data_IF_876589702796
#
_entry.id   IF_876589702796
#
_cell.length_a   1.000
_cell.length_b   1.000
_cell.length_c   1.000
_cell.angle_alpha   90.00
_cell.angle_beta   90.00
_cell.angle_gamma   90.00
#
_symmetry.space_group_name_H-M   'P 1'
#
loop_
_entity.id
_entity.type
_entity.pdbx_description
1 polymer ?
#
# COMPACT_ATOMS: atom_id res chain seq x y z
N UNK A 1 32.85 -15.42 40.07
CA UNK A 1 33.50 -13.90 40.39
C UNK A 1 33.54 -12.94 41.35
N UNK A 2 33.89 -13.78 42.82
CA UNK A 2 34.45 -13.11 43.64
C UNK A 2 35.91 -11.94 43.39
N UNK A 3 36.00 -11.83 42.32
CA UNK A 3 37.23 -10.89 42.08
C UNK A 3 36.70 -9.72 42.20
N UNK A 4 35.30 -9.28 41.69
CA UNK A 4 34.89 -7.68 41.66
C UNK A 4 34.59 -7.30 42.80
N UNK A 5 34.11 -7.60 43.90
CA UNK A 5 33.16 -7.14 44.60
C UNK A 5 35.11 -6.99 45.73
N UNK A 6 35.83 -7.83 45.67
CA UNK A 6 37.39 -7.83 46.34
C UNK A 6 37.44 -6.76 45.86
N UNK A 7 37.93 -6.20 44.25
CA UNK A 7 38.41 -4.62 43.65
C UNK A 7 37.55 -3.70 44.67
N UNK A 8 36.19 -3.81 44.26
CA UNK A 8 35.69 -2.39 44.49
C UNK A 8 35.58 -2.48 46.32
N UNK A 9 35.68 -3.16 46.97
CA UNK A 9 35.94 -3.04 48.57
C UNK A 9 37.47 -2.29 48.70
N UNK A 10 38.41 -2.83 48.13
CA UNK A 10 39.60 -2.34 47.92
C UNK A 10 39.64 -0.90 48.13
N UNK A 11 38.99 -0.71 46.74
CA UNK A 11 38.84 1.16 45.88
C UNK A 11 38.24 1.50 47.59
N UNK A 12 36.76 1.22 48.02
CA UNK A 12 36.09 1.51 48.72
C UNK A 12 36.56 2.14 50.21
N UNK A 13 37.48 1.24 50.33
CA UNK A 13 38.50 1.27 51.29
C UNK A 13 39.95 2.08 51.35
N UNK A 14 39.92 2.53 49.94
CA UNK A 14 41.37 3.21 49.87
C UNK A 14 40.97 4.75 50.05
N UNK A 15 39.72 4.78 49.33
CA UNK A 15 39.24 6.43 49.43
C UNK A 15 38.34 7.21 50.58
N UNK A 16 37.90 5.94 51.69
CA UNK A 16 37.23 6.22 52.76
C UNK A 16 38.26 6.39 53.90
N UNK A 17 38.38 7.88 54.09
CA UNK A 17 39.27 7.92 54.90
C UNK A 17 39.06 7.52 56.33
N UNK A 18 37.73 7.39 56.93
CA UNK A 18 36.96 7.08 58.17
C UNK A 18 36.50 5.82 57.78
N UNK A 19 37.76 4.93 57.88
CA UNK A 19 37.17 2.81 57.56
C UNK A 19 36.01 2.86 58.82
N UNK A 20 36.57 3.31 59.82
CA UNK A 20 35.61 2.65 61.24
C UNK A 20 33.96 3.62 61.22
N UNK A 21 33.61 4.73 60.78
CA UNK A 21 32.34 5.19 60.47
C UNK A 21 31.02 4.54 59.65
N UNK A 22 30.18 4.77 60.96
CA UNK A 22 28.93 3.38 60.22
C UNK A 22 28.11 3.64 59.04
N UNK A 23 28.61 4.77 58.52
CA UNK A 23 28.53 4.85 56.70
C UNK A 23 29.14 4.28 56.07
N UNK A 24 30.47 4.26 56.14
CA UNK A 24 31.11 2.93 55.51
C UNK A 24 31.41 1.80 55.72
N UNK A 25 30.89 1.75 56.83
CA UNK A 25 30.38 0.17 57.01
C UNK A 25 29.00 -0.25 56.55
N UNK A 26 27.91 0.88 56.50
CA UNK A 26 26.92 0.50 55.50
C UNK A 26 27.52 0.11 54.09
N UNK A 27 27.67 1.16 53.78
CA UNK A 27 28.50 1.33 52.15
C UNK A 27 28.70 -0.06 51.77
N UNK A 28 29.73 -0.64 52.87
CA UNK A 28 30.70 -2.23 52.60
C UNK A 28 29.65 -3.22 52.50
N UNK A 29 28.54 -3.17 53.25
CA UNK A 29 27.81 -4.08 53.65
C UNK A 29 26.68 -3.95 52.82
N UNK A 30 26.34 -3.31 52.20
CA UNK A 30 25.25 -2.93 50.67
C UNK A 30 26.23 -2.99 49.17
N UNK A 31 27.33 -3.18 48.95
CA UNK A 31 27.82 -3.28 48.35
C UNK A 31 28.40 -4.94 48.48
N UNK A 32 28.29 -5.63 49.27
CA UNK A 32 28.20 -6.97 49.41
C UNK A 32 26.80 -7.64 49.21
N UNK A 33 26.48 -6.88 49.78
CA UNK A 33 24.90 -7.34 49.54
C UNK A 33 24.58 -7.46 47.63
N UNK A 34 24.75 -6.48 47.24
CA UNK A 34 24.65 -6.00 45.69
C UNK A 34 25.49 -7.38 44.86
N UNK A 35 26.42 -7.11 45.73
CA UNK A 35 27.65 -8.20 44.58
C UNK A 35 26.81 -9.91 44.86
N UNK A 36 26.53 -10.19 45.71
CA UNK A 36 25.98 -11.62 46.14
C UNK A 36 24.75 -11.88 45.14
N UNK A 37 23.34 -10.58 45.50
CA UNK A 37 22.61 -10.39 44.60
C UNK A 37 22.86 -10.64 43.09
N UNK A 38 23.62 -9.85 42.68
CA UNK A 38 23.86 -10.58 41.48
C UNK A 38 24.91 -11.43 40.67
N UNK A 39 25.95 -12.47 41.71
CA UNK A 39 26.16 -13.38 41.23
C UNK A 39 24.78 -14.25 41.11
N UNK A 40 23.87 -14.44 42.21
CA UNK A 40 22.48 -15.34 42.25
C UNK A 40 22.20 -14.85 40.76
N UNK A 41 21.98 -13.70 40.56
CA UNK A 41 20.65 -13.33 39.00
C UNK A 41 21.67 -14.13 38.05
N UNK A 42 22.67 -14.03 37.95
CA UNK A 42 23.76 -14.75 36.68
C UNK A 42 23.76 -15.88 37.23
N UNK A 43 23.76 -17.01 37.94
CA UNK A 43 23.84 -18.34 38.02
C UNK A 43 22.36 -18.49 37.56
N UNK A 44 21.00 -17.82 38.25
CA UNK A 44 19.82 -18.55 37.70
C UNK A 44 19.55 -17.95 36.07
N UNK A 45 20.07 -17.04 35.64
CA UNK A 45 20.04 -16.62 34.62
C UNK A 45 20.81 -17.79 33.52
N UNK A 46 21.95 -18.06 33.98
CA UNK A 46 22.68 -19.34 33.41
C UNK A 46 22.07 -20.68 33.25
N UNK A 47 21.16 -20.71 34.79
CA UNK A 47 20.54 -22.09 34.82
C UNK A 47 19.26 -22.65 33.84
N UNK A 48 18.39 -20.88 33.66
CA UNK A 48 17.40 -20.78 32.66
C UNK A 48 17.80 -21.26 31.17
N UNK A 49 19.26 -20.39 31.03
CA UNK A 49 19.73 -20.66 29.54
C UNK A 49 19.89 -22.22 29.28
N UNK A 50 21.03 -22.71 30.36
CA UNK A 50 20.65 -24.03 30.21
C UNK A 50 19.27 -25.45 30.33
N UNK A 51 18.51 -24.76 30.97
CA UNK A 51 17.15 -25.59 31.18
C UNK A 51 16.24 -25.06 29.82
N UNK A 52 16.54 -24.00 29.03
CA UNK A 52 16.51 -23.38 27.66
C UNK A 52 17.22 -24.37 26.46
N UNK A 53 17.50 -24.44 26.77
CA UNK A 53 18.70 -25.39 25.68
C UNK A 53 18.26 -27.19 26.09
N UNK A 54 18.13 -27.27 27.29
CA UNK A 54 17.73 -28.58 27.17
C UNK A 54 16.35 -28.71 27.09
N UNK A 55 15.51 -28.09 27.32
CA UNK A 55 14.16 -28.04 26.71
C UNK A 55 13.85 -27.83 25.12
N UNK A 56 14.73 -27.32 25.22
CA UNK A 56 14.89 -27.15 22.87
C UNK A 56 15.13 -28.71 22.86
N UNK A 57 16.61 -29.30 23.21
CA UNK A 57 16.67 -30.54 22.98
C UNK A 57 15.54 -31.61 23.29
N UNK A 58 15.31 -31.17 23.87
CA UNK A 58 13.60 -32.53 24.17
C UNK A 58 13.00 -32.44 23.36
N UNK A 59 13.05 -30.90 22.91
CA UNK A 59 11.55 -31.08 21.57
C UNK A 59 12.01 -30.68 20.36
N UNK A 60 12.93 -31.54 20.46
CA UNK A 60 13.98 -32.09 18.96
C UNK A 60 12.99 -33.90 18.85
N UNK A 61 11.61 -33.55 18.72
CA UNK A 61 11.11 -34.55 18.25
C UNK A 61 11.41 -35.13 16.65
N UNK A 62 12.83 -35.79 16.61
CA UNK A 62 13.75 -36.15 15.22
C UNK A 62 12.03 -36.43 14.51
N UNK A 63 11.66 -35.52 13.33
CA UNK A 63 11.27 -36.25 12.44
C UNK A 63 11.61 -36.98 12.02
N UNK A 64 11.34 -38.26 11.67
CA UNK A 64 11.17 -39.49 11.34
C UNK A 64 12.05 -38.95 9.84
N UNK A 65 12.54 -39.62 9.61
CA UNK A 65 13.45 -40.12 8.29
C UNK A 65 12.35 -40.69 7.26
N UNK A 66 12.17 -40.13 6.30
CA UNK A 66 10.98 -40.83 5.46
C UNK A 66 11.73 -41.58 4.50
N UNK A 67 11.48 -42.61 5.05
CA UNK A 67 12.16 -44.20 4.08
C UNK A 67 11.12 -44.86 3.48
N UNK A 68 11.20 -44.45 2.49
CA UNK A 68 10.30 -44.89 1.35
C UNK A 68 10.21 -46.77 1.52
N UNK A 69 9.14 -47.04 1.58
CA UNK A 69 9.31 -48.68 1.14
C UNK A 69 8.71 -49.12 -0.29
N UNK A 70 9.39 -49.68 -1.16
CA UNK A 70 8.95 -50.58 -2.32
C UNK A 70 7.18 -50.98 -1.83
N UNK A 71 6.64 -50.79 -2.92
CA UNK A 71 5.14 -51.15 -2.89
C UNK A 71 4.96 -53.05 -3.23
N UNK A 72 5.97 -53.24 -3.33
CA UNK A 72 5.92 -54.89 -3.33
C UNK A 72 5.61 -55.98 -2.25
N UNK A 73 5.76 -55.39 -0.68
CA UNK A 73 6.28 -56.25 0.15
C UNK A 73 4.97 -55.79 1.07
N UNK A 74 4.01 -56.59 1.40
CA UNK A 74 3.06 -57.05 2.31
C UNK A 74 2.99 -57.89 3.12
N UNK A 75 3.36 -57.18 4.35
CA UNK A 75 3.45 -58.06 5.31
C UNK A 75 4.78 -58.55 6.35
N UNK A 76 5.55 -58.10 7.31
CA UNK A 76 6.30 -58.23 8.12
C UNK A 76 7.09 -57.03 8.09
N UNK A 77 8.01 -56.99 9.21
CA UNK A 77 9.03 -56.04 9.92
C UNK A 77 9.76 -55.49 9.17
N UNK A 78 9.92 -54.26 8.55
CA UNK A 78 10.61 -53.91 7.71
C UNK A 78 12.19 -53.30 7.84
N UNK A 79 13.35 -53.97 8.10
CA UNK A 79 14.23 -53.89 7.96
C UNK A 79 15.14 -52.79 6.97
N UNK A 80 15.73 -51.82 7.65
CA UNK A 80 16.49 -51.12 6.47
C UNK A 80 17.62 -51.11 6.50
N UNK A 81 18.50 -51.48 5.06
CA UNK A 81 20.01 -51.54 5.22
C UNK A 81 20.32 -49.70 5.16
N UNK A 82 21.79 -49.89 5.60
CA UNK A 82 22.38 -48.55 5.67
C UNK A 82 22.24 -47.60 4.46
N UNK A 83 22.17 -48.22 3.43
CA UNK A 83 22.52 -47.54 1.94
C UNK A 83 21.10 -46.79 1.39
N UNK A 84 19.62 -47.37 2.14
CA UNK A 84 18.69 -46.95 2.19
C UNK A 84 18.19 -45.43 3.53
N UNK A 85 19.12 -45.58 4.70
CA UNK A 85 19.21 -44.49 5.50
C UNK A 85 19.68 -43.78 4.68
N UNK A 86 21.14 -43.75 4.16
CA UNK A 86 22.10 -42.28 3.13
C UNK A 86 20.72 -41.87 2.32
N UNK A 87 20.36 -42.62 1.29
CA UNK A 87 19.33 -42.28 0.56
C UNK A 87 18.17 -41.07 0.57
N UNK A 88 17.76 -41.54 2.13
CA UNK A 88 16.42 -40.61 2.82
C UNK A 88 17.10 -39.49 3.28
N UNK A 89 18.55 -39.26 3.81
CA UNK A 89 18.47 -37.99 4.31
C UNK A 89 19.49 -37.40 3.26
N UNK A 90 19.85 -38.13 1.84
CA UNK A 90 19.96 -36.82 0.81
C UNK A 90 18.90 -36.45 0.38
N UNK A 91 17.76 -36.84 -0.10
CA UNK A 91 16.47 -36.33 0.16
C UNK A 91 16.24 -35.17 0.65
N UNK A 92 16.05 -35.93 2.01
CA UNK A 92 16.16 -34.50 3.06
C UNK A 92 16.62 -33.37 2.56
N UNK A 93 17.89 -33.26 3.08
CA UNK A 93 18.99 -31.72 2.13
C UNK A 93 18.69 -31.53 1.30
N UNK A 94 18.32 -32.09 0.39
CA UNK A 94 17.45 -31.68 -1.14
C UNK A 94 16.73 -30.99 -1.06
N UNK A 95 15.36 -31.79 -0.50
CA UNK A 95 14.18 -30.47 -0.02
C UNK A 95 14.14 -29.90 1.13
N UNK A 96 14.89 -29.31 2.10
CA UNK A 96 15.43 -28.71 2.85
C UNK A 96 16.28 -27.27 2.01
N UNK A 97 17.22 -27.82 0.99
CA UNK A 97 17.69 -26.49 0.22
C UNK A 97 16.29 -26.29 -0.96
N UNK A 98 15.78 -26.77 -1.63
CA UNK A 98 14.48 -26.59 -2.18
C UNK A 98 13.75 -25.68 -1.13
N UNK A 99 13.22 -25.64 -0.29
CA UNK A 99 12.41 -25.17 0.74
C UNK A 99 13.18 -23.80 1.24
N UNK A 100 14.34 -23.43 1.12
CA UNK A 100 14.99 -22.81 1.04
C UNK A 100 15.00 -21.62 -0.07
N UNK A 101 15.55 -22.03 -0.80
CA UNK A 101 15.44 -21.03 -2.27
C UNK A 101 14.06 -20.70 -2.75
N UNK A 102 12.89 -21.97 -2.44
CA UNK A 102 11.23 -21.13 -2.32
C UNK A 102 11.38 -19.72 -1.85
N UNK A 103 11.86 -20.09 -0.55
CA UNK A 103 11.67 -18.47 0.44
C UNK A 103 11.56 -17.79 0.28
N UNK A 104 13.51 -18.08 -0.40
CA UNK A 104 14.16 -16.77 -1.03
C UNK A 104 13.80 -16.26 -1.73
N UNK A 105 13.21 -16.91 -3.33
CA UNK A 105 12.21 -16.61 -4.24
C UNK A 105 11.21 -15.99 -3.94
N UNK A 106 10.36 -16.38 -2.82
CA UNK A 106 9.04 -15.70 -2.64
C UNK A 106 9.50 -14.33 -1.62
N UNK A 107 10.65 -14.26 -0.75
CA UNK A 107 10.81 -13.41 -0.42
C UNK A 107 11.41 -11.99 -1.98
N UNK A 108 12.21 -12.26 -2.32
CA UNK A 108 12.28 -11.54 -3.61
C UNK A 108 11.62 -11.02 -4.33
N UNK A 109 10.19 -11.99 -4.39
CA UNK A 109 8.95 -11.55 -5.64
C UNK A 109 7.96 -10.76 -4.49
N UNK A 110 7.96 -11.00 -3.23
CA UNK A 110 7.47 -9.68 -2.42
C UNK A 110 7.91 -8.38 -2.11
N UNK A 111 9.14 -8.39 -2.52
CA UNK A 111 10.04 -7.15 -2.64
C UNK A 111 9.56 -6.48 -4.03
N UNK A 112 9.35 -6.90 -4.97
CA UNK A 112 9.65 -6.86 -6.50
C UNK A 112 7.95 -5.91 -6.61
N UNK A 113 6.84 -6.86 -5.83
CA UNK A 113 5.28 -6.41 -5.81
C UNK A 113 5.22 -5.35 -4.70
N UNK A 114 6.08 -5.26 -3.99
CA UNK A 114 6.13 -3.59 -3.01
C UNK A 114 6.56 -2.46 -3.92
N UNK A 115 7.91 -2.96 -4.34
CA UNK A 115 7.79 -1.82 -5.30
C UNK A 115 7.44 -1.22 -6.62
N UNK A 116 6.70 -2.22 -7.40
CA UNK A 116 5.92 -1.84 -8.02
C UNK A 116 4.59 -1.39 -8.01
N UNK A 117 3.86 -1.68 -6.95
CA UNK A 117 2.85 -1.19 -6.01
C UNK A 117 3.07 -0.09 -6.04
N UNK A 118 4.31 0.37 -5.37
CA UNK A 118 4.81 1.86 -4.89
C UNK A 118 4.96 3.09 -6.65
N UNK A 119 5.30 2.41 -7.50
CA UNK A 119 5.44 2.77 -8.69
C UNK A 119 4.06 3.42 -9.39
N UNK A 120 3.17 2.18 -9.39
CA UNK A 120 1.59 2.42 -9.83
C UNK A 120 1.22 3.56 -9.29
N UNK A 121 1.40 3.68 -7.37
CA UNK A 121 0.95 4.67 -6.55
C UNK A 121 1.71 6.02 -7.34
N UNK A 122 2.76 5.81 -7.56
CA UNK A 122 3.47 7.81 -8.24
C UNK A 122 2.98 8.09 -9.45
N UNK A 123 2.36 6.93 -10.79
CA UNK A 123 2.23 7.13 -11.87
C UNK A 123 0.34 7.46 -11.47
N UNK A 124 -0.37 7.07 -10.45
CA UNK A 124 -1.55 7.62 -9.91
C UNK A 124 -1.82 9.22 -9.34
N UNK A 125 -0.87 9.49 -9.08
CA UNK A 125 -0.67 10.57 -7.87
C UNK A 125 -0.10 11.81 -9.31
N UNK A 126 0.65 11.18 -9.85
CA UNK A 126 1.16 12.45 -11.18
C UNK A 126 -0.05 12.71 -11.72
N UNK A 127 -1.05 11.69 -11.95
CA UNK A 127 -2.36 11.47 -13.44
C UNK A 127 -3.16 12.60 -12.30
N UNK A 128 -3.28 12.15 -10.94
CA UNK A 128 -4.29 13.28 -10.36
C UNK A 128 -3.82 14.77 -10.41
N UNK A 129 -2.44 14.87 -9.91
CA UNK A 129 -2.05 16.00 -10.04
C UNK A 129 -2.02 16.92 -11.34
N UNK A 130 -1.98 16.12 -12.60
CA UNK A 130 -1.97 16.64 -14.04
C UNK A 130 -3.47 16.78 -13.95
N UNK A 131 -4.69 15.92 -13.67
CA UNK A 131 -6.00 16.19 -14.10
C UNK A 131 -6.41 17.75 -13.20
N UNK A 132 -5.73 17.77 -11.84
CA UNK A 132 -6.10 19.21 -11.63
C UNK A 132 -5.63 20.18 -12.21
N UNK A 133 -3.98 20.53 -12.37
CA UNK A 133 -3.93 21.54 -13.07
C UNK A 133 -4.60 21.44 -14.45
N UNK A 134 -4.94 20.76 -14.72
CA UNK A 134 -6.10 21.18 -16.25
C UNK A 134 -7.00 21.55 -15.99
N UNK A 135 -8.21 21.26 -14.32
CA UNK A 135 -8.81 21.99 -14.15
C UNK A 135 -8.48 23.50 -13.89
N UNK A 136 -7.54 24.08 -12.87
CA UNK A 136 -7.45 25.33 -12.92
C UNK A 136 -6.41 25.59 -14.14
N UNK A 137 -5.99 25.46 -14.82
CA UNK A 137 -5.94 26.31 -16.28
C UNK A 137 -7.19 26.45 -16.89
N UNK A 138 -8.23 25.25 -17.12
CA UNK A 138 -9.17 25.57 -17.77
C UNK A 138 -10.59 26.66 -17.01
N UNK A 139 -10.37 26.87 -16.22
CA UNK A 139 -10.83 27.94 -14.98
C UNK A 139 -10.00 29.23 -15.27
N UNK A 140 -8.83 29.01 -15.30
CA UNK A 140 -8.16 30.27 -15.75
C UNK A 140 -8.57 30.77 -16.78
N UNK A 141 -8.46 29.86 -17.66
CA UNK A 141 -8.58 30.25 -19.28
C UNK A 141 -10.44 31.25 -19.11
N UNK A 142 -11.37 30.20 -18.62
CA UNK A 142 -12.61 31.26 -18.13
C UNK A 142 -12.87 32.20 -17.77
N UNK A 143 -12.03 32.44 -16.88
CA UNK A 143 -11.85 33.93 -16.27
C UNK A 143 -11.48 34.74 -16.85
N UNK A 144 -10.25 34.71 -17.23
CA UNK A 144 -9.68 35.62 -18.41
C UNK A 144 -10.70 35.62 -19.41
N UNK A 145 -11.32 35.07 -20.23
CA UNK A 145 -12.11 34.82 -20.96
C UNK A 145 -13.62 35.91 -20.67
N UNK A 146 -13.76 35.74 -19.20
CA UNK A 146 -14.97 36.84 -19.06
C UNK A 146 -14.32 38.28 -18.30
N UNK A 147 -13.41 38.07 -18.24
CA UNK A 147 -12.90 39.52 -17.99
C UNK A 147 -12.39 40.19 -19.39
N UNK A 148 -12.44 39.30 -20.22
CA UNK A 148 -11.67 40.21 -21.64
C UNK A 148 -13.41 40.61 -22.02
N UNK A 149 -14.38 39.48 -22.19
CA UNK A 149 -15.89 40.05 -22.02
C UNK A 149 -16.18 41.54 -21.39
N UNK A 150 -15.74 41.43 -19.96
CA UNK A 150 -16.06 42.59 -19.36
C UNK A 150 -15.75 43.57 -19.62
N UNK A 151 -14.09 43.80 -19.78
CA UNK A 151 -13.78 44.99 -20.36
C UNK A 151 -14.31 45.48 -21.82
N UNK A 152 -14.59 44.45 -22.59
CA UNK A 152 -14.97 45.06 -23.86
C UNK A 152 -17.02 45.71 -24.05
N UNK A 153 -17.61 45.25 -22.83
CA UNK A 153 -18.54 45.75 -22.20
C UNK A 153 -18.24 47.23 -21.99
N UNK A 154 -17.45 47.39 -21.20
CA UNK A 154 -17.65 48.71 -20.27
C UNK A 154 -16.49 49.55 -21.04
N UNK A 155 -15.73 49.00 -22.17
CA UNK A 155 -15.52 50.10 -23.15
C UNK A 155 -16.41 50.63 -24.15
N UNK A 156 -17.26 49.49 -24.74
CA UNK A 156 -18.66 50.01 -25.56
C UNK A 156 -19.65 50.84 -24.43
N UNK A 157 -19.92 50.56 -23.61
CA UNK A 157 -20.92 51.04 -22.35
C UNK A 157 -19.79 52.92 -21.85
N UNK A 158 -18.72 52.90 -22.06
CA UNK A 158 -18.01 54.18 -22.21
C UNK A 158 -18.15 55.33 -23.00
N UNK A 159 -17.88 54.31 -23.98
CA UNK A 159 -17.94 54.70 -25.67
C UNK A 159 -19.47 55.38 -25.65
N UNK A 160 -20.79 54.54 -25.49
CA UNK A 160 -21.90 54.91 -25.81
C UNK A 160 -22.07 56.15 -24.88
N UNK A 161 -21.69 56.25 -23.78
CA UNK A 161 -21.67 57.79 -22.35
C UNK A 161 -20.85 58.87 -22.57
N UNK A 162 -20.11 58.56 -23.41
CA UNK A 162 -19.44 60.50 -24.24
C UNK A 162 -20.15 60.46 -25.55
N UNK A 163 -21.04 59.13 -26.22
CA UNK A 163 -21.47 59.74 -27.45
C UNK A 163 -23.30 60.84 -26.85
N UNK A 164 -23.35 59.90 -25.92
CA UNK A 164 -24.99 60.58 -25.43
C UNK A 164 -24.08 61.67 -24.83
N UNK A 165 -23.61 61.89 -23.80
CA UNK A 165 -23.13 63.62 -23.59
C UNK A 165 -22.84 64.75 -24.50
N UNK A 166 -22.14 64.44 -25.45
CA UNK A 166 -22.30 65.21 -26.93
C UNK A 166 -23.58 65.61 -27.63
N UNK A 167 -24.63 64.82 -27.57
CA UNK A 167 -25.93 64.62 -28.07
C UNK A 167 -26.85 66.04 -27.31
N UNK A 168 -26.64 66.22 -25.95
CA UNK A 168 -27.20 67.24 -25.55
C UNK A 168 -28.22 68.51 -25.89
N UNK A 169 -28.89 68.68 -27.10
CA UNK A 169 -29.61 69.56 -27.33
C UNK A 169 -30.22 69.00 -28.54
N UNK A 170 -31.12 68.08 -28.78
CA UNK A 170 -32.70 67.82 -29.78
C UNK A 170 -33.50 67.29 -29.38
N UNK A 171 -34.53 68.16 -29.78
CA UNK A 171 -36.00 67.96 -29.32
C UNK A 171 -36.98 66.77 -29.80
N UNK A 172 -37.45 65.70 -28.91
CA UNK A 172 -38.35 65.12 -29.25
C UNK A 172 -39.79 64.75 -30.40
N UNK A 173 -39.37 63.84 -31.34
CA UNK A 173 -40.82 63.53 -32.13
C UNK A 173 -40.61 61.89 -31.57
N UNK A 174 -42.13 61.93 -32.48
CA UNK A 174 -42.97 60.82 -31.99
C UNK A 174 -42.78 59.21 -32.75
N UNK A 175 -43.51 58.25 -32.43
CA UNK A 175 -43.32 56.92 -32.94
C UNK A 175 -43.91 56.52 -34.20
N UNK A 176 -43.89 56.03 -35.31
CA UNK A 176 -44.95 55.68 -35.99
C UNK A 176 -44.44 53.65 -36.61
N UNK A 177 -46.03 53.44 -36.76
CA UNK A 177 -46.30 52.13 -36.48
C UNK A 177 -45.87 50.82 -37.05
N UNK A 178 -45.45 50.10 -36.67
CA UNK A 178 -45.87 48.11 -37.36
C UNK A 178 -46.05 47.94 -38.50
N UNK A 179 -45.34 47.00 -39.39
CA UNK A 179 -45.58 46.16 -40.18
C UNK A 179 -45.14 45.16 -40.03
N UNK A 180 -46.15 44.64 -40.67
CA UNK A 180 -46.70 42.78 -40.48
C UNK A 180 -45.57 41.64 -40.36
N UNK A 181 -45.84 40.80 -40.02
CA UNK A 181 -45.21 39.21 -39.42
C UNK A 181 -45.76 38.68 -40.87
N UNK A 182 -44.49 38.11 -41.18
CA UNK A 182 -44.64 37.17 -42.30
C UNK A 182 -44.28 35.47 -41.36
N UNK A 183 -45.74 34.81 -41.33
CA UNK A 183 -45.48 33.20 -40.91
C UNK A 183 -44.60 32.20 -42.19
N UNK A 184 -43.54 31.56 -41.74
CA UNK A 184 -43.05 30.86 -42.71
C UNK A 184 -43.65 29.20 -42.77
N UNK A 185 -43.18 28.84 -43.70
CA UNK A 185 -44.14 27.86 -44.68
C UNK A 185 -42.62 26.63 -43.83
N UNK A 186 -43.12 25.43 -42.89
CA UNK A 186 -42.60 24.11 -42.55
C UNK A 186 -42.70 23.16 -43.40
N UNK A 187 -42.07 22.82 -43.85
CA UNK A 187 -41.50 21.79 -45.31
C UNK A 187 -40.84 20.29 -44.91
N UNK A 188 -42.28 19.41 -44.20
CA UNK A 188 -41.25 18.23 -43.59
C UNK A 188 -41.19 16.82 -44.55
N UNK A 189 -40.04 16.69 -44.70
CA UNK A 189 -39.91 15.48 -45.80
C UNK A 189 -39.47 14.56 -45.36
N UNK A 190 -40.61 13.40 -45.16
CA UNK A 190 -40.10 12.01 -44.95
C UNK A 190 -39.80 11.07 -46.41
N UNK A 191 -38.94 10.23 -46.64
CA UNK A 191 -39.28 9.25 -47.83
C UNK A 191 -37.64 8.73 -47.78
N UNK A 192 -37.20 7.72 -47.17
CA UNK A 192 -36.88 6.23 -48.24
C UNK A 192 -36.53 6.17 -49.18
N UNK A 193 -35.05 5.19 -49.83
CA UNK A 193 -34.57 4.25 -49.47
C UNK A 193 -33.07 3.99 -50.67
N UNK A 194 -32.03 4.10 -50.31
CA UNK A 194 -31.76 2.57 -50.00
C UNK A 194 -30.17 2.76 -50.71
N UNK A 195 -29.25 1.94 -50.54
CA UNK A 195 -28.50 0.84 -49.69
C UNK A 195 -26.99 0.69 -50.03
N UNK A 196 -25.80 0.42 -48.89
CA UNK A 196 -25.65 -0.60 -49.09
C UNK A 196 -24.49 -0.80 -47.88
N UNK A 197 -25.17 -2.46 -47.82
CA UNK A 197 -23.53 -3.44 -46.47
C UNK A 197 -23.15 -3.24 -45.11
N UNK A 198 -24.11 -3.97 -44.34
CA UNK A 198 -22.97 -4.45 -43.31
C UNK A 198 -23.97 -5.57 -42.46
N UNK A 199 -23.10 -6.62 -42.01
CA UNK A 199 -24.55 -7.76 -42.00
C UNK A 199 -25.57 -7.35 -40.23
N UNK A 200 -26.29 -7.95 -40.48
CA UNK A 200 -27.11 -8.15 -39.76
C UNK A 200 -27.24 -8.83 -37.95
N UNK A 201 -26.32 -8.27 -37.26
CA UNK A 201 -26.58 -8.65 -35.96
C UNK A 201 -27.81 -8.24 -35.44
N UNK A 202 -28.34 -9.06 -34.74
CA UNK A 202 -30.02 -8.76 -34.16
C UNK A 202 -29.48 -8.20 -33.05
N UNK A 203 -30.38 -7.22 -32.50
CA UNK A 203 -29.90 -6.10 -31.35
C UNK A 203 -29.67 -6.82 -29.94
N UNK A 204 -29.15 -6.28 -29.03
CA UNK A 204 -28.82 -7.05 -27.71
C UNK A 204 -30.14 -7.12 -26.98
N UNK A 205 -30.66 -7.89 -26.02
CA UNK A 205 -32.05 -7.64 -25.43
C UNK A 205 -32.03 -6.62 -24.29
N UNK A 206 -32.50 -5.37 -24.20
CA UNK A 206 -32.37 -5.04 -22.81
C UNK A 206 -33.49 -4.64 -22.57
N UNK A 207 -33.01 -4.80 -21.23
CA UNK A 207 -34.35 -4.78 -19.66
C UNK A 207 -34.53 -3.03 -19.95
N UNK A 208 -36.04 -3.44 -19.32
CA UNK A 208 -37.11 -1.80 -19.34
C UNK A 208 -36.00 -0.39 -18.39
N UNK A 209 -34.87 -0.58 -17.97
CA UNK A 209 -33.72 0.08 -17.47
C UNK A 209 -32.67 0.19 -18.24
N UNK A 210 -32.63 -0.09 -19.52
CA UNK A 210 -31.27 -0.11 -20.02
C UNK A 210 -30.30 -0.90 -19.76
N UNK A 211 -30.07 -1.62 -19.29
CA UNK A 211 -29.18 -3.36 -19.02
C UNK A 211 -29.24 -4.00 -19.95
N UNK A 212 -27.92 -4.58 -20.80
CA UNK A 212 -27.91 -5.34 -21.49
C UNK A 212 -27.68 -6.68 -20.71
N UNK A 213 -28.35 -7.30 -21.57
CA UNK A 213 -28.48 -9.11 -20.72
C UNK A 213 -27.61 -10.01 -22.07
N UNK A 214 -26.94 -10.83 -21.34
CA UNK A 214 -25.99 -11.64 -21.90
C UNK A 214 -26.96 -12.53 -20.98
N UNK A 215 -26.99 -13.71 -22.18
CA UNK A 215 -28.14 -15.07 -22.08
C UNK A 215 -26.47 -15.89 -21.39
N UNK A 216 -26.59 -16.87 -20.53
CA UNK A 216 -25.57 -17.56 -19.90
C UNK A 216 -26.04 -18.94 -21.49
N UNK A 217 -24.33 -19.42 -21.83
CA UNK A 217 -24.95 -20.64 -22.67
C UNK A 217 -25.31 -21.68 -22.56
N UNK A 218 -25.91 -21.99 -21.38
CA UNK A 218 -26.63 -23.43 -21.29
C UNK A 218 -27.74 -23.29 -22.36
N UNK A 219 -28.43 -22.05 -22.39
CA UNK A 219 -29.76 -21.49 -23.11
C UNK A 219 -29.30 -20.89 -24.85
N UNK A 220 -28.11 -21.20 -25.11
CA UNK A 220 -27.70 -20.70 -26.93
C UNK A 220 -28.47 -21.95 -27.50
#
# INVERSE_FOLDING_TARGET
>A
SGSDWRKLDRLVRSTVEDQGSKDAQKLSRSLYYISVQNELLHHEINGLKEALLVKKKYKKNSKPLNLQQRQEYHGGAVFWSPRKVREARVRQSVKEQEDKEQKLQKAKTAKLRKAAKLYKEKIAEEKRVAREAAKVAKEKERAEKAAERARKKEARDAAKALQLSKKGKRKALQPSTKSNKRQKHVVNAVATEEASGAALAAPPTTTRRGRNVKLPSKYQ
#
